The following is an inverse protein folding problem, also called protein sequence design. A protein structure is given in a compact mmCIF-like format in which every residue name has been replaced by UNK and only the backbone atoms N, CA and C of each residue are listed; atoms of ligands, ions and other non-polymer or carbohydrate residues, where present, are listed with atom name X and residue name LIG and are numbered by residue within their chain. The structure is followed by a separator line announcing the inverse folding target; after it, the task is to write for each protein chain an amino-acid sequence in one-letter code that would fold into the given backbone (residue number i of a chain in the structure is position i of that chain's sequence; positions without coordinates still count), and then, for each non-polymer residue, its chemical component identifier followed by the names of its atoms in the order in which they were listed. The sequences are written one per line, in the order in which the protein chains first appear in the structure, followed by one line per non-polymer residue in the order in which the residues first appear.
data_IF_939941938928
#
_entry.id   IF_939941938928
#
_cell.length_a   1.000
_cell.length_b   1.000
_cell.length_c   1.000
_cell.angle_alpha   90.00
_cell.angle_beta   90.00
_cell.angle_gamma   90.00
#
_symmetry.space_group_name_H-M   'P 1'
#
loop_
_entity.id
_entity.type
_entity.pdbx_description
1 polymer ?
#
# COMPACT_ATOMS: atom_id res chain seq x y z
N UNK A 1 6.47 29.73 41.68
CA UNK A 1 6.59 29.29 40.44
C UNK A 1 5.79 30.55 39.28
N UNK A 2 6.93 30.74 38.59
CA UNK A 2 6.73 31.17 37.32
C UNK A 2 5.32 31.09 36.29
N UNK A 3 4.60 31.53 36.63
CA UNK A 3 2.86 31.09 35.48
C UNK A 3 3.90 31.07 34.30
N UNK A 4 4.58 32.10 33.70
CA UNK A 4 4.49 32.76 32.26
C UNK A 4 5.37 31.29 31.56
N UNK A 5 6.45 30.83 32.37
CA UNK A 5 7.49 29.75 31.70
C UNK A 5 6.38 28.40 31.26
N UNK A 6 5.08 28.37 32.14
CA UNK A 6 4.04 27.05 31.73
C UNK A 6 3.51 27.35 30.95
N UNK A 7 2.91 28.46 30.43
CA UNK A 7 2.21 28.86 29.30
C UNK A 7 3.13 28.23 27.87
N UNK A 8 4.42 29.28 27.89
CA UNK A 8 5.71 28.64 27.14
C UNK A 8 5.28 27.60 26.98
N UNK A 9 5.51 26.35 27.46
CA UNK A 9 5.62 24.65 27.62
C UNK A 9 4.53 24.58 26.82
N UNK A 10 3.18 25.10 27.16
CA UNK A 10 1.89 24.32 26.49
C UNK A 10 1.91 24.73 24.71
N UNK A 11 2.30 26.37 24.98
CA UNK A 11 2.59 26.50 23.15
C UNK A 11 3.47 25.68 22.71
N UNK A 12 4.80 25.51 22.98
CA UNK A 12 5.76 24.49 22.22
C UNK A 12 4.98 23.21 22.23
N UNK A 13 4.36 22.37 23.07
CA UNK A 13 3.80 21.24 22.90
C UNK A 13 2.61 21.01 21.80
N UNK A 14 1.93 22.25 21.95
CA UNK A 14 0.74 22.79 20.61
C UNK A 14 1.40 22.59 19.58
N UNK A 15 2.76 23.30 19.11
CA UNK A 15 3.12 23.64 17.87
C UNK A 15 4.05 22.15 17.48
N UNK A 16 4.74 21.22 18.35
CA UNK A 16 4.72 19.72 18.34
C UNK A 16 3.55 19.36 17.88
N UNK A 17 2.93 19.06 18.12
CA UNK A 17 1.93 18.20 18.05
C UNK A 17 0.58 18.50 16.66
N UNK A 18 0.67 19.94 16.23
CA UNK A 18 0.69 20.31 15.09
C UNK A 18 1.44 19.69 14.08
N UNK A 19 2.90 19.95 13.99
CA UNK A 19 3.62 19.41 13.34
C UNK A 19 3.89 18.27 12.92
N UNK A 20 3.63 17.14 14.01
CA UNK A 20 3.23 15.90 14.40
C UNK A 20 2.49 15.36 13.16
N UNK A 21 0.67 16.08 13.46
CA UNK A 21 -0.15 15.75 12.77
C UNK A 21 0.06 16.12 11.13
N UNK A 22 0.76 17.08 10.87
CA UNK A 22 1.14 17.01 9.39
C UNK A 22 2.21 16.24 8.62
N UNK A 23 2.94 15.90 10.01
CA UNK A 23 4.04 14.56 9.45
C UNK A 23 3.50 13.31 9.33
N UNK A 24 2.47 12.87 9.78
CA UNK A 24 1.40 11.46 9.57
C UNK A 24 0.55 11.90 9.01
N UNK A 25 -0.31 13.19 8.56
CA UNK A 25 -0.88 13.03 7.35
C UNK A 25 -0.06 13.35 5.80
N UNK A 26 1.09 13.91 5.79
CA UNK A 26 1.92 13.31 4.65
C UNK A 26 2.49 11.92 4.38
N UNK A 27 2.40 11.51 5.42
CA UNK A 27 2.80 9.78 5.34
C UNK A 27 1.06 8.75 5.12
N UNK A 28 0.19 9.41 5.35
CA UNK A 28 -1.04 8.50 5.39
C UNK A 28 -1.71 8.87 3.79
N UNK A 29 -1.02 9.74 3.05
CA UNK A 29 -1.52 9.84 1.65
C UNK A 29 -0.83 8.85 0.43
N UNK A 30 0.03 7.56 0.89
CA UNK A 30 0.24 6.05 0.09
C UNK A 30 -0.85 4.96 0.30
N UNK A 31 -2.15 5.36 1.03
CA UNK A 31 -2.74 3.84 1.46
C UNK A 31 -4.37 4.57 1.04
N UNK A 32 -4.43 5.71 0.05
CA UNK A 32 -5.44 5.87 -1.27
C UNK A 32 -5.34 5.33 -2.35
N UNK A 33 -4.53 4.32 -2.28
CA UNK A 33 -4.76 3.55 -3.78
C UNK A 33 -6.14 2.72 -3.57
N UNK A 34 -7.26 3.73 -4.98
CA UNK A 34 -8.09 3.01 -5.31
C UNK A 34 -7.92 1.59 -5.52
N UNK A 35 -8.64 0.69 -4.80
CA UNK A 35 -8.45 -0.92 -4.50
C UNK A 35 -8.58 -1.45 -6.07
N UNK A 36 -7.24 -1.60 -6.80
CA UNK A 36 -7.33 -2.67 -7.78
C UNK A 36 -8.14 -4.06 -7.65
N UNK A 37 -9.12 -4.33 -8.95
CA UNK A 37 -9.60 -5.33 -8.55
C UNK A 37 -8.49 -7.13 -9.10
N UNK A 38 -8.55 -7.67 -8.93
CA UNK A 38 -7.74 -9.05 -9.03
C UNK A 38 -8.12 -9.12 -10.71
N UNK A 39 -8.66 -8.87 -11.56
CA UNK A 39 -8.69 -8.66 -12.93
C UNK A 39 -7.30 -7.75 -13.43
N UNK A 40 -7.52 -6.53 -13.05
CA UNK A 40 -6.82 -5.85 -13.30
C UNK A 40 -5.23 -6.03 -13.12
N UNK A 41 -4.86 -6.81 -11.60
CA UNK A 41 -3.90 -7.53 -11.70
C UNK A 41 -3.31 -8.88 -12.69
N UNK A 42 -4.13 -9.32 -12.94
CA UNK A 42 -3.86 -10.30 -14.03
C UNK A 42 -3.62 -9.86 -15.31
N UNK A 43 -3.94 -8.56 -15.51
CA UNK A 43 -3.29 -7.61 -16.60
C UNK A 43 -2.45 -7.11 -16.78
N UNK A 44 -2.12 -6.48 -15.29
CA UNK A 44 -0.78 -5.93 -15.18
C UNK A 44 0.46 -7.06 -15.20
N UNK A 45 0.55 -8.28 -14.61
CA UNK A 45 1.06 -9.33 -14.55
C UNK A 45 1.13 -9.72 -16.40
N UNK A 46 0.27 -9.82 -16.82
CA UNK A 46 0.51 -10.55 -18.66
C UNK A 46 0.95 -9.43 -19.03
N UNK A 47 0.61 -8.53 -18.94
CA UNK A 47 1.94 -7.49 -19.44
C UNK A 47 2.88 -6.73 -19.08
N UNK A 48 3.70 -7.70 -18.30
CA UNK A 48 5.09 -7.67 -17.52
C UNK A 48 4.97 -6.25 -17.04
N UNK A 49 4.05 -6.05 -16.57
CA UNK A 49 3.79 -4.55 -15.75
C UNK A 49 4.34 -4.71 -14.41
N UNK A 50 4.33 -5.89 -13.64
CA UNK A 50 4.59 -6.59 -11.87
C UNK A 50 6.02 -7.00 -12.17
N UNK A 51 6.39 -6.24 -10.82
CA UNK A 51 7.63 -7.04 -10.85
C UNK A 51 7.32 -8.04 -9.58
N UNK A 52 6.85 -7.55 -8.58
CA UNK A 52 6.37 -8.43 -6.68
C UNK A 52 5.13 -7.65 -6.43
N UNK A 53 4.32 -9.20 -5.84
CA UNK A 53 3.09 -8.98 -5.48
C UNK A 53 3.59 -9.54 -3.93
N UNK A 54 2.99 -8.24 -3.01
CA UNK A 54 3.68 -8.79 -1.55
C UNK A 54 1.59 -8.86 -1.23
N UNK A 55 1.45 -9.85 0.20
CA UNK A 55 0.46 -10.28 0.73
C UNK A 55 0.55 -9.65 1.83
N UNK A 56 -0.30 -8.53 1.96
CA UNK A 56 -0.47 -8.48 3.34
C UNK A 56 -1.72 -9.48 3.86
N UNK A 57 -1.99 -8.87 5.53
CA UNK A 57 -2.76 -9.38 6.46
C UNK A 57 -4.17 -8.51 6.19
N UNK A 58 -4.77 -9.25 6.01
CA UNK A 58 -6.56 -8.72 6.15
C UNK A 58 -6.89 -8.49 4.18
N UNK A 59 -6.72 -9.19 3.55
CA UNK A 59 -6.88 -9.75 2.07
C UNK A 59 -6.90 -8.60 1.25
N UNK A 60 -5.69 -7.95 1.95
CA UNK A 60 -5.07 -7.04 0.78
C UNK A 60 -3.78 -7.33 0.49
N UNK A 61 -3.52 -7.68 -1.03
CA UNK A 61 -2.61 -7.20 -1.90
C UNK A 61 -1.85 -5.91 -2.31
N UNK A 62 -0.70 -5.79 -2.56
CA UNK A 62 0.20 -4.76 -3.05
C UNK A 62 1.18 -5.02 -3.93
N UNK A 63 0.33 -4.40 -5.19
CA UNK A 63 1.27 -4.98 -6.66
C UNK A 63 2.19 -3.80 -6.67
N UNK A 64 3.66 -4.59 -6.61
CA UNK A 64 4.89 -3.20 -7.30
C UNK A 64 5.15 -3.73 -8.65
N UNK A 65 4.70 -2.63 -9.33
CA UNK A 65 4.45 -2.73 -10.62
C UNK A 65 6.77 -2.43 -10.78
N UNK A 66 7.36 -3.18 -12.38
CA UNK A 66 8.62 -3.28 -12.56
C UNK A 66 9.53 -1.95 -12.22
N UNK A 67 9.05 -0.66 -12.39
CA UNK A 67 9.46 0.44 -12.69
C UNK A 67 8.72 1.43 -11.29
N UNK A 68 8.45 0.69 -10.42
CA UNK A 68 7.84 1.60 -9.02
C UNK A 68 8.25 0.78 -8.06
N UNK A 69 8.57 1.89 -7.12
CA UNK A 69 8.93 1.69 -5.85
C UNK A 69 8.03 0.70 -4.93
N UNK A 70 8.13 0.19 -3.97
CA UNK A 70 7.24 -0.60 -2.70
C UNK A 70 6.04 0.82 -1.42
N UNK A 71 6.54 1.71 -1.96
CA UNK A 71 5.69 2.90 -1.74
C UNK A 71 4.81 3.32 -3.09
N UNK A 72 4.69 3.09 -4.09
CA UNK A 72 4.12 3.29 -5.14
C UNK A 72 3.12 2.15 -5.30
N UNK A 73 3.51 0.93 -4.87
CA UNK A 73 2.37 -0.14 -4.65
C UNK A 73 1.38 -0.27 -4.71
N UNK A 74 0.44 -0.71 -5.80
CA UNK A 74 -1.02 -0.96 -5.85
C UNK A 74 -1.75 -1.62 -4.69
N UNK A 75 -2.52 -0.68 -4.35
CA UNK A 75 -3.38 -1.71 -3.47
C UNK A 75 -4.44 -2.58 -4.17
N UNK A 76 -4.84 -3.83 -3.79
CA UNK A 76 -5.91 -4.63 -4.37
C UNK A 76 -6.45 -5.59 -3.58
N UNK A 77 -7.88 -5.92 -3.74
CA UNK A 77 -8.38 -6.59 -2.91
C UNK A 77 -8.59 -8.12 -3.00
N UNK A 78 -8.18 -8.51 -2.56
CA UNK A 78 -8.69 -10.40 -2.30
C UNK A 78 -10.67 -10.55 -2.51
N UNK A 79 -10.77 -11.06 -3.21
CA UNK A 79 -12.16 -11.90 -3.11
C UNK A 79 -11.87 -13.42 -2.66
N UNK A 80 -12.69 -13.35 -1.40
CA UNK A 80 -12.85 -14.71 -0.17
C UNK A 80 -12.91 -15.69 -0.82
N UNK A 81 -13.12 -16.21 -2.52
CA UNK A 81 -13.85 -17.34 -2.65
C UNK A 81 -12.39 -18.12 -2.88
N UNK A 82 -11.15 -17.91 -3.46
CA UNK A 82 -10.34 -18.77 -3.65
C UNK A 82 -8.86 -18.16 -3.33
N UNK A 83 -8.10 -19.22 -3.54
CA UNK A 83 -6.69 -18.60 -3.24
C UNK A 83 -5.66 -17.56 -4.45
N UNK A 84 -5.49 -16.34 -3.94
CA UNK A 84 -5.02 -15.93 -5.42
C UNK A 84 -4.37 -16.15 -6.54
N UNK A 85 -3.36 -17.32 -6.20
CA UNK A 85 -3.11 -18.23 -6.74
C UNK A 85 -3.63 -18.95 -8.36
N UNK A 86 -4.78 -19.33 -7.48
CA UNK A 86 -5.74 -19.51 -8.49
C UNK A 86 -6.56 -18.81 -9.54
N UNK A 87 -6.87 -17.69 -8.76
CA UNK A 87 -7.65 -16.47 -9.51
C UNK A 87 -6.51 -15.80 -10.64
N UNK A 88 -5.36 -15.68 -10.24
CA UNK A 88 -4.54 -15.28 -11.53
C UNK A 88 -4.45 -16.34 -12.65
N UNK A 89 -4.38 -17.55 -12.07
CA UNK A 89 -4.51 -18.80 -13.33
C UNK A 89 -5.67 -18.51 -13.90
N UNK A 90 -6.97 -18.67 -13.18
CA UNK A 90 -8.27 -18.79 -13.88
C UNK A 90 -7.95 -17.40 -15.18
N UNK A 91 -7.68 -15.95 -14.52
CA UNK A 91 -7.58 -14.44 -15.27
C UNK A 91 -6.46 -15.08 -16.64
N UNK A 92 -5.74 -16.07 -16.68
CA UNK A 92 -4.51 -16.35 -17.79
C UNK A 92 -3.44 -16.08 -17.42
N UNK A 93 -2.87 -15.34 -16.19
CA UNK A 93 -2.09 -15.60 -16.19
C UNK A 93 -0.98 -16.94 -15.75
N UNK A 94 0.36 -17.57 -16.65
CA UNK A 94 0.64 -18.57 -16.50
C UNK A 94 1.68 -18.81 -15.30
N UNK A 95 1.61 -20.15 -14.96
CA UNK A 95 2.52 -20.40 -13.57
C UNK A 95 4.13 -20.04 -13.65
N UNK A 96 4.78 -19.72 -14.98
CA UNK A 96 6.10 -19.57 -15.49
C UNK A 96 6.49 -18.19 -15.09
N UNK A 97 5.15 -17.20 -15.20
CA UNK A 97 4.93 -15.64 -14.96
C UNK A 97 5.42 -15.45 -13.25
N UNK A 98 4.07 -16.29 -12.87
CA UNK A 98 3.96 -15.85 -11.33
C UNK A 98 5.74 -16.72 -10.70
N UNK A 99 5.95 -17.60 -11.03
CA UNK A 99 7.30 -18.12 -10.24
C UNK A 99 8.45 -16.45 -10.78
N UNK A 100 8.65 -16.17 -11.68
CA UNK A 100 9.10 -14.85 -11.90
C UNK A 100 8.85 -14.09 -10.76
N UNK A 101 7.94 -13.35 -10.77
CA UNK A 101 7.87 -12.74 -9.24
C UNK A 101 8.17 -13.17 -8.08
N UNK A 102 9.20 -14.13 -7.91
CA UNK A 102 9.74 -14.44 -6.30
C UNK A 102 10.53 -13.16 -5.61
#
# INVERSE_FOLDING_TARGET
MNSRSQSFFVYLLLVVAIGAMIFVGLKDNSSTTEPLTISEVARMIQSGQVARIIIDEEDVIRVVKVNGTVETALESRKETNTTLVEQLLNYGVTAEQLAEMN
#
